data_IF_184061120184
#
_entry.id   IF_184061120184
#
_cell.length_a   1.000
_cell.length_b   1.000
_cell.length_c   1.000
_cell.angle_alpha   90.00
_cell.angle_beta   90.00
_cell.angle_gamma   90.00
#
_symmetry.space_group_name_H-M   'P 1'
#
loop_
_entity.id
_entity.type
_entity.pdbx_description
1 polymer ?
2 polymer ?
3 non-polymer ?
4 non-polymer ?
5 water ?
#
# COMPACT_ATOMS: atom_id res chain seq x y z
N UNK A 6 27.19 12.47 -9.61
CA UNK A 6 27.89 11.15 -9.43
C UNK A 6 26.95 10.04 -8.91
N UNK A 7 27.53 8.86 -8.65
CA UNK A 7 26.80 7.70 -8.14
C UNK A 7 25.76 8.27 -7.19
N UNK A 8 24.54 7.78 -7.32
CA UNK A 8 23.42 8.30 -6.55
C UNK A 8 22.82 7.41 -5.47
N UNK A 9 23.70 6.64 -4.84
CA UNK A 9 23.34 5.71 -3.76
C UNK A 9 23.18 6.44 -2.42
N UNK A 10 23.95 7.52 -2.27
CA UNK A 10 23.96 8.34 -1.06
C UNK A 10 22.98 9.51 -1.18
N UNK A 11 22.09 9.65 -0.18
CA UNK A 11 21.08 10.72 -0.15
C UNK A 11 20.18 10.71 -1.40
N UNK A 12 20.08 9.55 -2.05
CA UNK A 12 19.29 9.38 -3.27
C UNK A 12 19.90 10.25 -4.40
N UNK A 13 21.21 10.44 -4.26
CA UNK A 13 21.94 11.21 -5.23
C UNK A 13 21.35 12.58 -5.39
N UNK A 14 20.65 13.06 -4.36
CA UNK A 14 20.04 14.38 -4.42
C UNK A 14 18.77 14.47 -5.29
N UNK A 15 18.27 13.32 -5.75
CA UNK A 15 17.07 13.28 -6.57
C UNK A 15 15.80 13.32 -5.78
N UNK A 16 14.80 14.01 -6.30
CA UNK A 16 13.56 14.08 -5.58
C UNK A 16 12.90 12.69 -5.49
N UNK A 17 12.95 11.97 -6.60
CA UNK A 17 12.35 10.67 -6.77
C UNK A 17 13.37 9.59 -7.12
N UNK A 18 13.33 9.08 -8.34
CA UNK A 18 14.30 8.05 -8.72
C UNK A 18 15.59 8.62 -9.41
N UNK A 19 16.72 7.94 -9.20
CA UNK A 19 17.95 8.27 -9.92
C UNK A 19 18.67 6.96 -10.31
N UNK A 20 19.71 7.05 -11.10
CA UNK A 20 20.45 5.88 -11.47
C UNK A 20 21.81 6.47 -11.87
N UNK A 21 22.90 5.82 -11.45
CA UNK A 21 24.23 6.34 -11.75
C UNK A 21 24.95 5.48 -12.76
N UNK A 22 25.46 6.14 -13.82
CA UNK A 22 26.22 5.52 -14.90
C UNK A 22 27.72 5.81 -14.73
N UNK A 23 28.52 4.94 -15.37
CA UNK A 23 29.99 5.02 -15.37
C UNK A 23 30.58 5.56 -14.05
N UNK A 24 31.10 6.79 -14.12
CA UNK A 24 31.70 7.43 -12.96
C UNK A 24 31.40 8.91 -13.02
N UNK A 25 30.85 9.41 -11.91
CA UNK A 25 30.49 10.83 -11.73
C UNK A 25 29.21 11.27 -12.55
N UNK A 26 28.76 10.37 -13.44
CA UNK A 26 27.58 10.58 -14.30
C UNK A 26 26.30 9.96 -13.67
N UNK A 27 25.33 10.79 -13.33
CA UNK A 27 24.09 10.32 -12.73
C UNK A 27 22.90 10.98 -13.36
N UNK A 28 21.76 10.35 -13.14
CA UNK A 28 20.53 10.89 -13.69
C UNK A 28 19.28 10.58 -12.89
N UNK A 29 18.68 11.65 -12.36
CA UNK A 29 17.45 11.56 -11.63
C UNK A 29 16.29 11.37 -12.60
N UNK A 30 15.24 10.70 -12.16
CA UNK A 30 14.03 10.52 -12.94
C UNK A 30 12.75 10.70 -12.09
N UNK A 31 11.59 10.56 -12.70
CA UNK A 31 10.37 10.73 -11.92
C UNK A 31 9.42 9.62 -12.28
N UNK A 32 8.47 9.33 -11.39
CA UNK A 32 7.43 8.31 -11.60
C UNK A 32 6.57 8.93 -12.70
N UNK A 33 5.83 8.11 -13.41
CA UNK A 33 4.95 8.58 -14.46
C UNK A 33 4.03 9.64 -13.91
N UNK A 34 3.56 10.52 -14.78
CA UNK A 34 2.71 11.59 -14.33
C UNK A 34 3.60 12.73 -13.87
N UNK A 35 4.90 12.54 -13.89
CA UNK A 35 5.77 13.65 -13.50
C UNK A 35 6.85 13.97 -14.54
N UNK A 36 7.42 15.16 -14.44
CA UNK A 36 8.55 15.51 -15.30
C UNK A 36 9.64 16.09 -14.45
N UNK A 37 10.85 15.86 -14.91
CA UNK A 37 12.06 16.35 -14.23
C UNK A 37 12.33 17.82 -14.55
N UNK A 38 12.51 18.65 -13.52
CA UNK A 38 12.74 20.06 -13.77
C UNK A 38 14.16 20.32 -14.40
N UNK A 39 14.41 21.53 -14.92
CA UNK A 39 15.70 21.85 -15.60
C UNK A 39 16.82 21.81 -14.55
N UNK A 40 16.31 21.91 -13.34
CA UNK A 40 16.98 21.81 -12.09
C UNK A 40 17.78 20.48 -12.07
N UNK A 41 17.19 19.42 -12.60
CA UNK A 41 17.86 18.14 -12.63
C UNK A 41 17.48 17.15 -11.57
N UNK A 42 16.71 17.60 -10.60
CA UNK A 42 16.39 16.67 -9.53
C UNK A 42 14.95 16.65 -9.14
N UNK A 43 14.32 17.80 -9.29
CA UNK A 43 12.93 17.96 -8.99
C UNK A 43 11.96 17.42 -10.06
N UNK A 44 10.84 16.94 -9.55
CA UNK A 44 9.77 16.38 -10.37
C UNK A 44 8.56 17.28 -10.21
N UNK A 45 7.93 17.56 -11.33
CA UNK A 45 6.78 18.42 -11.26
C UNK A 45 5.62 17.63 -11.94
N UNK A 46 4.46 17.62 -11.33
CA UNK A 46 3.30 16.92 -11.89
C UNK A 46 3.00 17.28 -13.37
N UNK A 47 2.54 16.31 -14.19
CA UNK A 47 2.20 16.60 -15.61
C UNK A 47 0.72 16.35 -15.88
N UNK A 48 0.04 15.72 -14.91
CA UNK A 48 -1.42 15.37 -14.97
C UNK A 48 -2.15 16.02 -13.79
N UNK A 49 -3.50 15.98 -13.76
CA UNK A 49 -4.26 16.63 -12.69
C UNK A 49 -4.15 15.92 -11.36
N UNK A 50 -3.91 14.60 -11.33
CA UNK A 50 -3.83 13.84 -10.05
C UNK A 50 -2.67 12.89 -9.95
N UNK A 51 -1.45 13.42 -9.85
CA UNK A 51 -0.22 12.64 -9.77
C UNK A 51 -0.24 11.73 -8.58
N UNK A 52 0.38 10.55 -8.75
CA UNK A 52 0.34 9.62 -7.65
C UNK A 52 0.98 10.23 -6.46
N UNK A 53 0.47 9.85 -5.30
CA UNK A 53 1.04 10.26 -4.04
C UNK A 53 0.92 11.67 -3.62
N UNK A 54 0.07 12.41 -4.32
CA UNK A 54 -0.16 13.82 -3.97
C UNK A 54 -1.59 13.85 -3.42
N UNK A 55 -1.80 14.59 -2.34
CA UNK A 55 -3.12 14.66 -1.71
C UNK A 55 -3.84 15.99 -2.04
N UNK A 56 -4.68 16.02 -3.08
CA UNK A 56 -5.40 17.23 -3.51
C UNK A 56 -5.87 18.18 -2.36
N UNK A 57 -6.70 17.72 -1.43
CA UNK A 57 -7.18 18.60 -0.34
C UNK A 57 -6.03 19.37 0.42
N UNK A 58 -4.86 18.76 0.62
CA UNK A 58 -3.69 19.39 1.28
C UNK A 58 -2.88 20.19 0.29
N UNK A 59 -2.80 19.67 -0.93
CA UNK A 59 -2.03 20.29 -2.01
C UNK A 59 -2.62 21.62 -2.34
N UNK A 60 -3.92 21.62 -2.61
CA UNK A 60 -4.64 22.86 -2.96
C UNK A 60 -4.63 23.78 -1.74
N UNK A 61 -3.96 23.32 -0.67
CA UNK A 61 -3.81 24.06 0.59
C UNK A 61 -5.06 23.90 1.46
N UNK B 1 -7.73 -0.33 13.00
CA UNK B 1 -6.60 0.44 13.56
C UNK B 1 -6.79 0.71 15.05
N UNK B 2 -5.85 0.22 15.84
CA UNK B 2 -5.91 0.42 17.28
C UNK B 2 -4.96 1.59 17.71
N UNK B 3 -5.50 2.65 18.29
CA UNK B 3 -4.65 3.72 18.77
C UNK B 3 -4.41 4.77 17.71
N UNK B 4 -5.35 4.89 16.76
CA UNK B 4 -5.18 5.86 15.69
C UNK B 4 -6.16 7.02 15.77
N UNK B 5 -6.31 7.75 14.67
CA UNK B 5 -7.25 8.85 14.62
C UNK B 5 -7.99 8.66 13.31
N UNK B 6 -9.09 9.38 13.12
CA UNK B 6 -9.86 9.30 11.87
C UNK B 6 -9.00 9.97 10.73
N UNK B 7 -8.97 9.38 9.55
CA UNK B 7 -8.21 10.00 8.49
C UNK B 7 -9.17 11.07 7.99
N UNK B 8 -8.78 12.35 8.03
CA UNK B 8 -9.78 13.30 7.50
C UNK B 8 -10.21 12.95 6.07
N UNK B 9 -11.49 13.04 5.76
CA UNK B 9 -11.94 12.69 4.41
C UNK B 9 -11.08 13.34 3.31
N UNK B 10 -10.53 12.55 2.38
CA UNK B 10 -9.72 13.11 1.30
C UNK B 10 -8.22 13.01 1.45
N UNK B 11 -7.74 12.80 2.68
CA UNK B 11 -6.31 12.72 2.96
C UNK B 11 -5.75 11.29 2.88
N UNK B 12 -6.60 10.34 2.50
CA UNK B 12 -6.22 8.93 2.30
C UNK B 12 -6.99 8.57 1.00
N UNK B 13 -6.76 9.35 -0.07
CA UNK B 13 -7.42 9.11 -1.33
C UNK B 13 -7.09 7.83 -2.04
N UNK B 14 -5.99 7.17 -1.69
CA UNK B 14 -5.67 5.91 -2.36
C UNK B 14 -6.22 4.71 -1.59
N UNK B 15 -6.69 4.92 -0.36
CA UNK B 15 -7.20 3.75 0.35
C UNK B 15 -8.36 3.09 -0.39
N UNK B 16 -8.41 1.76 -0.39
CA UNK B 16 -9.49 1.02 -1.03
C UNK B 16 -10.26 0.17 0.01
N UNK B 17 -11.52 -0.12 -0.29
CA UNK B 17 -12.36 -0.93 0.56
C UNK B 17 -12.77 -2.18 -0.23
N UNK B 18 -12.40 -3.35 0.27
CA UNK B 18 -12.79 -4.56 -0.41
C UNK B 18 -14.03 -5.19 0.27
N UNK B 19 -15.02 -5.47 -0.56
CA UNK B 19 -16.32 -6.05 -0.17
C UNK B 19 -16.67 -7.41 -0.82
N UNK B 20 -17.26 -8.32 -0.08
CA UNK B 20 -17.67 -9.56 -0.70
C UNK B 20 -19.13 -9.55 -0.44
N UNK B 21 -19.93 -9.81 -1.47
CA UNK B 21 -21.36 -9.75 -1.28
C UNK B 21 -21.90 -8.52 -0.53
N UNK B 22 -21.15 -7.43 -0.51
CA UNK B 22 -21.61 -6.22 0.18
C UNK B 22 -21.01 -6.11 1.56
N UNK B 23 -20.33 -7.16 1.96
CA UNK B 23 -19.73 -7.16 3.27
C UNK B 23 -18.27 -6.72 3.28
N UNK B 24 -17.88 -6.01 4.35
CA UNK B 24 -16.49 -5.53 4.48
C UNK B 24 -15.62 -6.75 4.48
N UNK B 25 -14.57 -6.76 3.66
CA UNK B 25 -13.71 -7.92 3.56
C UNK B 25 -12.29 -7.56 3.90
N UNK B 26 -11.79 -6.51 3.22
CA UNK B 26 -10.41 -6.06 3.34
C UNK B 26 -10.21 -4.66 2.85
N UNK B 27 -9.00 -4.17 3.08
CA UNK B 27 -8.58 -2.85 2.62
C UNK B 27 -7.70 -3.16 1.42
N UNK B 28 -7.29 -2.13 0.69
CA UNK B 28 -6.39 -2.33 -0.45
C UNK B 28 -5.80 -0.98 -0.82
N UNK B 29 -4.83 -0.90 -1.75
CA UNK B 29 -4.27 0.39 -2.16
C UNK B 29 -4.39 0.56 -3.66
N UNK B 30 -4.80 1.77 -4.07
CA UNK B 30 -4.95 2.15 -5.48
C UNK B 30 -3.58 2.61 -6.00
N UNK B 31 -3.01 1.93 -7.01
CA UNK B 31 -1.72 2.39 -7.52
C UNK B 31 -1.83 2.90 -8.96
N UNK B 32 -3.03 2.82 -9.51
CA UNK B 32 -3.23 3.29 -10.84
C UNK B 32 -4.74 3.26 -11.00
N UNK B 33 -5.28 3.71 -12.13
CA UNK B 33 -6.73 3.70 -12.25
C UNK B 33 -7.43 2.36 -12.45
N UNK B 34 -6.68 1.26 -12.58
CA UNK B 34 -7.33 -0.03 -12.74
C UNK B 34 -6.65 -1.02 -11.87
N UNK B 35 -5.60 -0.60 -11.19
CA UNK B 35 -4.92 -1.57 -10.38
C UNK B 35 -4.92 -1.30 -8.89
N UNK B 36 -5.25 -2.35 -8.14
CA UNK B 36 -5.34 -2.28 -6.68
C UNK B 36 -4.46 -3.33 -6.04
N UNK B 37 -3.55 -2.90 -5.16
CA UNK B 37 -2.72 -3.86 -4.46
C UNK B 37 -3.40 -4.21 -3.14
N UNK B 38 -3.45 -5.48 -2.79
CA UNK B 38 -4.02 -5.87 -1.52
C UNK B 38 -3.15 -6.98 -0.93
N UNK B 39 -3.79 -7.90 -0.20
CA UNK B 39 -3.10 -9.00 0.49
C UNK B 39 -3.69 -10.36 0.10
N UNK B 40 -2.84 -11.32 -0.19
CA UNK B 40 -3.32 -12.62 -0.62
C UNK B 40 -4.23 -13.28 0.40
N UNK B 41 -3.88 -13.26 1.69
CA UNK B 41 -4.74 -13.98 2.60
C UNK B 41 -6.18 -13.51 2.60
N UNK B 42 -6.43 -12.30 2.10
CA UNK B 42 -7.79 -11.77 2.04
C UNK B 42 -8.69 -12.61 1.12
N UNK B 43 -8.10 -13.45 0.29
CA UNK B 43 -8.92 -14.25 -0.63
C UNK B 43 -8.95 -15.78 -0.39
N UNK B 44 -8.28 -16.19 0.67
CA UNK B 44 -8.19 -17.59 1.03
C UNK B 44 -9.51 -18.33 1.10
N UNK B 45 -10.53 -17.70 1.66
CA UNK B 45 -11.83 -18.34 1.77
C UNK B 45 -12.86 -17.62 0.96
N UNK B 46 -12.46 -16.86 -0.05
CA UNK B 46 -13.46 -16.14 -0.79
C UNK B 46 -14.61 -17.01 -1.26
N UNK B 47 -15.84 -16.50 -0.93
CA UNK B 47 -17.17 -17.03 -1.27
C UNK B 47 -17.28 -17.08 -2.80
N UNK B 48 -17.98 -16.06 -3.33
CA UNK B 48 -18.16 -15.95 -4.78
C UNK B 48 -17.25 -14.89 -5.43
N UNK B 49 -16.28 -15.36 -6.19
CA UNK B 49 -15.36 -14.48 -6.88
C UNK B 49 -16.04 -13.55 -7.82
N UNK B 50 -17.30 -13.81 -8.07
CA UNK B 50 -18.00 -12.96 -8.99
C UNK B 50 -18.81 -11.92 -8.25
N UNK B 51 -18.42 -11.68 -6.99
CA UNK B 51 -19.07 -10.72 -6.11
C UNK B 51 -18.07 -9.80 -5.40
N UNK B 52 -16.81 -9.87 -5.85
CA UNK B 52 -15.73 -9.03 -5.34
C UNK B 52 -15.87 -7.56 -5.80
N UNK B 53 -15.92 -6.61 -4.88
CA UNK B 53 -16.01 -5.17 -5.23
C UNK B 53 -14.98 -4.30 -4.51
N UNK B 54 -14.45 -3.33 -5.26
CA UNK B 54 -13.48 -2.39 -4.73
C UNK B 54 -14.21 -1.02 -4.66
N UNK B 55 -14.01 -0.32 -3.56
CA UNK B 55 -14.66 0.94 -3.46
C UNK B 55 -13.64 2.00 -3.23
N UNK B 56 -13.54 2.95 -4.14
CA UNK B 56 -12.60 4.05 -3.98
C UNK B 56 -13.37 5.28 -3.43
N UNK B 57 -12.65 6.27 -2.92
CA UNK B 57 -13.30 7.47 -2.43
C UNK B 57 -14.16 7.36 -1.17
N UNK B 58 -14.05 6.22 -0.48
CA UNK B 58 -14.85 5.94 0.71
C UNK B 58 -14.27 6.60 1.96
N UNK B 59 -15.12 7.01 2.89
CA UNK B 59 -14.63 7.64 4.12
C UNK B 59 -15.41 7.10 5.33
N UNK B 60 -16.70 7.48 5.37
CA UNK B 60 -17.70 7.11 6.41
C UNK B 60 -18.61 6.03 5.81
N UNK B 61 -18.62 4.87 6.43
CA UNK B 61 -19.36 3.71 5.92
C UNK B 61 -20.89 3.75 6.11
N UNK B 62 -21.36 4.74 6.84
CA UNK B 62 -22.79 4.85 7.12
C UNK B 62 -23.51 5.91 6.30
N UNK B 63 -22.81 6.60 5.39
CA UNK B 63 -23.42 7.65 4.59
C UNK B 63 -22.90 7.69 3.15
N UNK B 64 -23.77 7.91 2.19
CA UNK B 64 -23.26 8.00 0.81
C UNK B 64 -23.11 9.52 0.46
N UNK B 65 -21.91 9.99 0.05
CA UNK B 65 -21.80 11.41 -0.32
C UNK B 65 -21.55 11.70 -1.77
N UNK B 66 -21.48 10.67 -2.60
CA UNK B 66 -21.30 10.88 -4.03
C UNK B 66 -19.86 10.81 -4.47
N UNK B 67 -18.98 10.75 -3.51
CA UNK B 67 -17.58 10.67 -3.83
C UNK B 67 -17.20 9.22 -3.92
N UNK B 68 -17.97 8.36 -3.29
CA UNK B 68 -17.62 6.95 -3.33
C UNK B 68 -17.63 6.43 -4.80
N UNK B 69 -16.80 5.44 -5.09
CA UNK B 69 -16.72 4.85 -6.42
C UNK B 69 -16.67 3.30 -6.30
N UNK B 70 -17.53 2.64 -7.04
CA UNK B 70 -17.61 1.18 -7.01
C UNK B 70 -17.18 0.49 -8.26
N UNK B 71 -16.32 -0.50 -8.13
CA UNK B 71 -15.92 -1.23 -9.34
C UNK B 71 -15.85 -2.72 -9.05
N UNK B 72 -16.15 -3.50 -10.08
CA UNK B 72 -16.08 -4.93 -9.87
C UNK B 72 -14.67 -5.39 -9.98
N UNK B 73 -14.23 -6.25 -9.06
CA UNK B 73 -12.87 -6.73 -9.21
C UNK B 73 -12.91 -7.79 -10.33
N UNK B 74 -12.13 -7.61 -11.41
CA UNK B 74 -12.15 -8.51 -12.55
C UNK B 74 -11.17 -9.66 -12.43
N UNK B 75 -10.07 -9.41 -11.73
CA UNK B 75 -9.07 -10.42 -11.54
C UNK B 75 -8.25 -10.22 -10.24
N UNK B 76 -7.87 -11.29 -9.58
CA UNK B 76 -7.07 -11.19 -8.36
C UNK B 76 -5.81 -12.01 -8.69
N UNK B 77 -4.62 -11.39 -8.67
CA UNK B 77 -3.36 -12.10 -8.96
C UNK B 77 -2.53 -12.24 -7.73
N UNK B 78 -2.06 -13.48 -7.50
CA UNK B 78 -1.31 -13.92 -6.34
C UNK B 78 0.04 -14.62 -6.68
N UNK B 79 1.17 -14.25 -6.07
CA UNK B 79 2.44 -14.92 -6.42
C UNK B 79 2.35 -16.42 -6.25
N UNK B 80 3.13 -17.17 -7.01
CA UNK B 80 3.06 -18.66 -6.90
C UNK B 80 3.52 -19.18 -5.54
N UNK B 81 4.51 -18.46 -4.98
CA UNK B 81 5.11 -18.73 -3.70
C UNK B 81 4.19 -18.48 -2.49
N UNK B 82 2.95 -18.06 -2.72
CA UNK B 82 2.05 -17.82 -1.61
C UNK B 82 1.32 -19.09 -1.24
N UNK B 83 1.26 -19.40 0.05
CA UNK B 83 0.58 -20.61 0.46
C UNK B 83 -0.67 -20.31 1.29
N UNK B 84 -1.86 -20.46 0.67
CA UNK B 84 -3.05 -20.15 1.50
C UNK B 84 -3.00 -20.70 2.88
N UNK B 85 -3.47 -19.90 3.82
CA UNK B 85 -3.47 -20.30 5.17
C UNK B 85 -2.19 -19.80 5.81
N UNK B 86 -1.14 -19.53 5.03
CA UNK B 86 0.09 -19.05 5.68
C UNK B 86 0.27 -17.54 5.57
N UNK B 87 1.51 -17.05 5.75
CA UNK B 87 1.70 -15.62 5.71
C UNK B 87 2.80 -15.01 4.83
N UNK B 88 3.71 -15.85 4.34
CA UNK B 88 4.79 -15.38 3.47
C UNK B 88 4.24 -14.99 2.09
N UNK B 89 4.83 -13.95 1.50
CA UNK B 89 4.42 -13.43 0.19
C UNK B 89 2.97 -13.00 0.18
N UNK B 90 2.53 -12.35 1.25
CA UNK B 90 1.13 -11.93 1.38
C UNK B 90 0.84 -10.73 0.52
N UNK B 91 0.75 -10.93 -0.80
CA UNK B 91 0.48 -9.78 -1.68
C UNK B 91 -0.37 -10.26 -2.80
N UNK B 92 -1.23 -9.35 -3.24
CA UNK B 92 -2.24 -9.62 -4.28
C UNK B 92 -2.43 -8.37 -5.16
N UNK B 93 -2.57 -8.59 -6.47
CA UNK B 93 -2.70 -7.49 -7.40
C UNK B 93 -4.05 -7.72 -8.01
N UNK B 94 -4.94 -6.76 -7.78
CA UNK B 94 -6.32 -6.79 -8.28
C UNK B 94 -6.51 -5.93 -9.48
N UNK B 95 -7.30 -6.41 -10.43
CA UNK B 95 -7.54 -5.64 -11.63
C UNK B 95 -9.02 -5.25 -11.62
N UNK B 96 -9.31 -3.97 -11.60
CA UNK B 96 -10.67 -3.54 -11.63
C UNK B 96 -11.33 -3.80 -13.02
N UNK B 97 -12.61 -4.13 -13.05
CA UNK B 97 -13.29 -4.42 -14.32
C UNK B 97 -13.29 -3.23 -15.26
N UNK B 98 -13.41 -2.04 -14.67
CA UNK B 98 -13.44 -0.70 -15.32
C UNK B 98 -12.63 0.30 -14.52
N UNK B 99 -12.06 1.32 -15.15
CA UNK B 99 -11.27 2.26 -14.32
C UNK B 99 -12.02 3.15 -13.33
N UNK B 100 -11.39 3.48 -12.16
CA UNK B 100 -11.93 4.48 -11.21
C UNK B 100 -11.59 5.87 -11.92
N UNK B 101 -12.35 6.97 -11.70
CA UNK B 101 -12.05 8.26 -12.33
C UNK B 101 -11.31 9.02 -11.25
N UNK B 102 -10.05 9.42 -11.48
CA UNK B 102 -9.30 10.15 -10.47
C UNK B 102 -10.04 11.47 -10.18
N UNK B 103 -10.10 11.88 -8.91
CA UNK B 103 -10.83 13.13 -8.50
C UNK B 103 -10.10 13.57 -7.20
N UNK B 104 -10.45 14.70 -6.60
CA UNK B 104 -9.79 15.07 -5.35
C UNK B 104 -9.81 14.05 -4.22
N UNK B 105 -10.68 13.04 -4.36
CA UNK B 105 -10.88 12.03 -3.33
C UNK B 105 -10.40 10.65 -3.73
N UNK B 106 -10.14 10.46 -5.05
CA UNK B 106 -9.64 9.17 -5.58
C UNK B 106 -8.32 9.47 -6.35
N UNK B 107 -7.23 9.12 -5.68
CA UNK B 107 -5.91 9.31 -6.15
C UNK B 107 -5.06 8.08 -5.85
N UNK B 108 -4.25 7.68 -6.82
CA UNK B 108 -3.38 6.53 -6.67
C UNK B 108 -2.17 6.86 -5.83
N UNK B 109 -1.60 5.84 -5.20
CA UNK B 109 -0.41 5.97 -4.36
C UNK B 109 0.75 5.56 -5.25
N UNK B 110 1.83 6.33 -5.30
CA UNK B 110 2.98 5.96 -6.11
C UNK B 110 3.60 4.60 -5.73
N UNK B 111 3.77 3.71 -6.71
CA UNK B 111 4.47 2.43 -6.44
C UNK B 111 5.90 2.87 -6.76
N UNK B 112 6.80 2.80 -5.79
CA UNK B 112 8.19 3.22 -6.03
C UNK B 112 8.94 2.10 -6.70
N UNK B 113 10.18 2.40 -7.14
CA UNK B 113 11.01 1.41 -7.83
C UNK B 113 11.73 0.59 -6.77
N UNK B 114 12.30 -0.56 -7.17
CA UNK B 114 13.02 -1.40 -6.22
C UNK B 114 14.15 -0.70 -5.48
N UNK B 115 15.12 -0.13 -6.22
CA UNK B 115 16.29 0.54 -5.65
C UNK B 115 15.90 1.65 -4.70
N UNK B 116 15.17 2.65 -5.22
CA UNK B 116 14.72 3.79 -4.41
C UNK B 116 14.06 3.35 -3.06
N UNK B 117 13.17 2.38 -3.16
CA UNK B 117 12.48 1.88 -1.99
C UNK B 117 13.38 1.14 -1.05
N UNK B 118 14.32 0.35 -1.55
CA UNK B 118 15.20 -0.39 -0.62
C UNK B 118 16.28 0.48 0.02
N UNK B 119 16.87 1.38 -0.74
CA UNK B 119 17.90 2.12 -0.10
C UNK B 119 17.49 3.49 0.41
N UNK B 120 16.29 3.98 0.09
CA UNK B 120 15.87 5.27 0.62
C UNK B 120 14.61 5.21 1.43
N UNK B 121 13.54 4.65 0.89
CA UNK B 121 12.24 4.63 1.62
C UNK B 121 12.33 3.73 2.86
N UNK B 122 12.95 2.56 2.67
CA UNK B 122 13.15 1.55 3.70
C UNK B 122 13.80 2.08 4.96
N UNK B 123 14.28 3.32 4.88
CA UNK B 123 14.94 3.99 5.99
C UNK B 123 14.14 5.15 6.55
N UNK B 124 13.00 5.47 5.97
CA UNK B 124 12.19 6.55 6.53
C UNK B 124 11.57 5.87 7.79
N UNK B 125 11.69 6.55 8.93
CA UNK B 125 11.26 6.02 10.22
C UNK B 125 9.76 5.76 10.41
N UNK B 126 8.96 6.78 10.10
CA UNK B 126 7.52 6.73 10.27
C UNK B 126 6.70 6.72 8.99
N UNK B 127 5.70 5.82 8.97
CA UNK B 127 4.81 5.69 7.83
C UNK B 127 3.41 5.53 8.35
N UNK B 128 2.45 5.68 7.43
CA UNK B 128 1.00 5.56 7.74
C UNK B 128 0.34 4.26 7.26
N UNK B 129 -0.58 3.76 8.08
CA UNK B 129 -1.36 2.54 7.81
C UNK B 129 -2.80 2.99 8.03
N UNK B 130 -3.75 2.42 7.29
CA UNK B 130 -5.15 2.84 7.46
C UNK B 130 -6.08 1.67 7.10
N UNK B 131 -7.37 1.77 7.45
CA UNK B 131 -8.32 0.70 7.19
C UNK B 131 -9.56 0.87 8.04
N UNK B 132 -10.61 0.09 7.81
CA UNK B 132 -11.81 0.25 8.63
C UNK B 132 -11.91 -0.95 9.59
N UNK B 133 -10.79 -1.56 9.90
CA UNK B 133 -10.79 -2.69 10.78
C UNK B 133 -11.09 -2.40 12.25
N UNK B 134 -10.89 -3.42 13.05
CA UNK B 134 -11.18 -3.38 14.44
C UNK B 134 -10.47 -2.27 15.09
N UNK B 135 -11.16 -1.61 16.03
CA UNK B 135 -10.62 -0.49 16.80
C UNK B 135 -10.00 -0.98 18.09
N UNK B 136 -10.17 -2.28 18.37
CA UNK B 136 -9.62 -2.93 19.57
C UNK B 136 -9.60 -4.38 19.29
N UNK B 137 -8.71 -5.12 19.96
CA UNK B 137 -8.68 -6.56 19.75
C UNK B 137 -10.07 -7.02 20.23
N UNK B 138 -10.71 -7.87 19.42
CA UNK B 138 -12.03 -8.37 19.72
C UNK B 138 -13.04 -7.25 19.80
N UNK B 139 -12.70 -6.10 19.25
CA UNK B 139 -13.65 -5.00 19.28
C UNK B 139 -14.35 -4.85 17.92
N UNK B 140 -15.22 -3.84 17.78
CA UNK B 140 -15.98 -3.54 16.54
C UNK B 140 -15.17 -2.75 15.52
N UNK B 141 -15.41 -3.00 14.24
CA UNK B 141 -14.66 -2.26 13.26
C UNK B 141 -15.12 -0.78 13.24
N UNK B 142 -14.46 0.06 12.43
CA UNK B 142 -14.77 1.49 12.38
C UNK B 142 -15.73 2.00 11.28
N UNK B 143 -16.44 3.07 11.54
CA UNK B 143 -17.32 3.54 10.49
C UNK B 143 -16.63 4.52 9.57
N UNK B 144 -15.68 5.25 10.14
CA UNK B 144 -14.92 6.26 9.42
C UNK B 144 -13.53 5.69 9.27
N UNK B 145 -12.88 5.99 8.16
CA UNK B 145 -11.54 5.47 7.91
C UNK B 145 -10.54 5.91 8.97
N UNK B 146 -9.73 4.98 9.44
CA UNK B 146 -8.75 5.29 10.47
C UNK B 146 -7.31 5.27 9.92
N UNK B 147 -6.42 6.03 10.56
CA UNK B 147 -5.02 6.09 10.12
C UNK B 147 -4.17 6.12 11.36
N UNK B 148 -2.99 5.54 11.27
CA UNK B 148 -2.12 5.45 12.40
C UNK B 148 -0.67 5.54 11.94
N UNK B 149 0.07 6.42 12.57
CA UNK B 149 1.47 6.57 12.24
C UNK B 149 2.35 5.56 13.03
N UNK B 150 3.07 4.64 12.35
CA UNK B 150 3.88 3.64 13.06
C UNK B 150 5.37 3.57 12.64
N UNK B 151 6.28 3.27 13.59
CA UNK B 151 7.73 3.16 13.32
C UNK B 151 8.21 1.74 12.84
N UNK B 152 8.99 1.75 11.76
CA UNK B 152 9.47 0.55 11.11
C UNK B 152 10.72 0.10 11.76
N UNK B 153 10.83 -1.18 12.10
CA UNK B 153 12.02 -1.71 12.79
C UNK B 153 12.94 -2.42 11.84
N UNK B 154 14.12 -2.78 12.32
CA UNK B 154 15.05 -3.57 11.52
C UNK B 154 14.69 -5.05 11.80
N UNK B 155 14.72 -5.90 10.78
CA UNK B 155 14.36 -7.30 11.01
C UNK B 155 15.10 -7.87 12.23
N UNK B 156 16.38 -7.53 12.38
CA UNK B 156 17.19 -8.00 13.53
C UNK B 156 16.56 -7.54 14.89
N UNK B 157 16.42 -6.22 15.05
CA UNK B 157 15.83 -5.58 16.24
C UNK B 157 14.43 -6.17 16.54
N UNK B 158 13.63 -6.47 15.49
CA UNK B 158 12.28 -7.02 15.70
C UNK B 158 12.33 -8.37 16.38
N UNK B 159 13.17 -9.26 15.86
CA UNK B 159 13.29 -10.60 16.41
C UNK B 159 13.67 -10.57 17.91
N UNK B 160 14.77 -9.90 18.22
CA UNK B 160 15.20 -9.80 19.60
C UNK B 160 14.11 -9.21 20.52
N UNK B 161 13.55 -8.04 20.17
CA UNK B 161 12.50 -7.36 20.98
C UNK B 161 11.31 -8.23 21.32
N UNK B 162 11.47 -9.51 21.00
CA UNK B 162 10.48 -10.58 21.22
C UNK B 162 11.21 -11.95 21.46
N UNK B 163 12.12 -12.00 22.44
CA UNK B 163 12.84 -13.24 22.75
C UNK B 163 13.56 -13.82 21.52
N UNK B 170 9.51 -17.16 10.85
CA UNK B 170 8.26 -16.46 11.17
C UNK B 170 8.22 -15.03 10.63
N UNK B 171 9.41 -14.49 10.27
CA UNK B 171 9.56 -13.13 9.72
C UNK B 171 10.57 -13.12 8.56
N UNK B 172 10.11 -13.57 7.38
CA UNK B 172 10.91 -13.68 6.18
C UNK B 172 11.39 -12.34 5.64
N UNK B 173 12.22 -12.34 4.63
CA UNK B 173 12.64 -11.03 4.20
C UNK B 173 11.57 -10.41 3.34
N UNK B 174 10.50 -11.15 3.07
CA UNK B 174 9.41 -10.55 2.30
C UNK B 174 8.44 -9.83 3.24
N UNK B 175 8.87 -9.61 4.48
CA UNK B 175 8.06 -8.87 5.44
C UNK B 175 8.95 -7.87 6.22
N UNK B 176 8.33 -6.99 7.01
CA UNK B 176 9.06 -6.07 7.89
C UNK B 176 8.13 -5.69 9.06
N UNK B 177 8.70 -5.49 10.25
CA UNK B 177 7.85 -5.14 11.38
C UNK B 177 7.74 -3.65 11.54
N UNK B 178 6.65 -3.24 12.18
CA UNK B 178 6.40 -1.84 12.39
C UNK B 178 5.33 -1.71 13.44
N UNK B 179 5.36 -0.62 14.19
CA UNK B 179 4.36 -0.41 15.21
C UNK B 179 4.93 -0.23 16.59
N UNK B 180 4.21 -0.76 17.58
CA UNK B 180 4.58 -0.63 18.99
C UNK B 180 4.28 -1.89 19.80
N UNK B 181 5.07 -2.16 20.84
CA UNK B 181 4.90 -3.37 21.66
C UNK B 181 4.12 -3.21 22.96
N UNK B 182 3.62 -2.00 23.19
CA UNK B 182 2.92 -1.71 24.41
C UNK B 182 1.39 -1.87 24.22
N UNK B 183 0.99 -2.78 23.33
CA UNK B 183 -0.42 -3.04 23.08
C UNK B 183 -1.29 -1.82 22.87
N UNK B 184 -0.74 -0.68 22.48
CA UNK B 184 -1.57 0.53 22.29
C UNK B 184 -1.83 0.99 20.88
N UNK B 185 -1.00 0.55 19.93
CA UNK B 185 -1.14 1.02 18.56
C UNK B 185 -0.81 -0.07 17.53
N UNK B 186 -1.69 -0.23 16.56
CA UNK B 186 -1.46 -1.24 15.59
C UNK B 186 -2.61 -1.40 14.59
N UNK B 187 -2.45 -2.32 13.66
CA UNK B 187 -3.51 -2.56 12.68
C UNK B 187 -4.09 -3.95 12.97
N UNK B 188 -5.40 -4.08 12.76
CA UNK B 188 -6.18 -5.31 13.00
C UNK B 188 -6.78 -5.97 11.79
N UNK B 189 -7.46 -7.08 12.05
CA UNK B 189 -8.13 -7.81 10.99
C UNK B 189 -9.20 -6.77 10.59
N UNK B 190 -9.31 -6.59 9.29
CA UNK B 190 -10.23 -5.60 8.74
C UNK B 190 -9.35 -4.58 8.07
N UNK B 191 -8.08 -4.58 8.49
CA UNK B 191 -7.10 -3.67 7.98
C UNK B 191 -6.19 -4.39 6.99
N UNK B 192 -6.21 -5.72 7.05
CA UNK B 192 -5.39 -6.52 6.16
C UNK B 192 -5.51 -6.04 4.73
N UNK B 193 -4.39 -6.03 4.02
CA UNK B 193 -4.43 -5.58 2.64
C UNK B 193 -4.40 -4.07 2.48
N UNK B 194 -4.46 -3.33 3.56
CA UNK B 194 -4.45 -1.88 3.43
C UNK B 194 -3.01 -1.42 3.30
N UNK B 195 -2.77 -0.16 2.87
CA UNK B 195 -1.47 0.47 2.65
C UNK B 195 -0.60 0.85 3.87
N UNK B 196 0.68 0.65 3.71
CA UNK B 196 1.62 1.05 4.70
C UNK B 196 2.30 2.10 3.82
N UNK B 197 2.04 3.39 4.05
CA UNK B 197 2.55 4.45 3.15
C UNK B 197 3.66 5.34 3.70
N UNK B 198 4.71 5.55 2.92
CA UNK B 198 5.83 6.35 3.40
C UNK B 198 5.99 7.71 2.76
N UNK B 199 6.30 8.71 3.58
CA UNK B 199 6.46 10.02 2.98
C UNK B 199 7.92 10.31 2.67
N UNK B 200 8.15 10.84 1.46
CA UNK B 200 9.46 11.26 1.00
C UNK B 200 9.42 12.38 -0.02
N UNK B 201 10.05 13.50 0.38
CA UNK B 201 10.21 14.71 -0.42
C UNK B 201 8.90 15.20 -1.01
N UNK B 202 7.87 15.36 -0.20
CA UNK B 202 6.58 15.80 -0.76
C UNK B 202 5.76 14.73 -1.53
N UNK B 203 6.05 13.45 -1.32
CA UNK B 203 5.31 12.43 -2.06
C UNK B 203 5.15 11.11 -1.32
N UNK B 204 3.93 10.56 -1.28
CA UNK B 204 3.73 9.26 -0.61
C UNK B 204 3.96 8.07 -1.53
N UNK B 205 4.54 7.01 -0.96
CA UNK B 205 4.78 5.81 -1.74
C UNK B 205 4.40 4.60 -0.93
N UNK B 206 3.97 3.54 -1.62
CA UNK B 206 3.57 2.25 -1.04
C UNK B 206 4.80 1.46 -0.60
N UNK B 207 4.99 1.22 0.68
CA UNK B 207 6.14 0.43 1.11
C UNK B 207 5.69 -0.88 1.81
N UNK B 208 4.48 -0.87 2.37
CA UNK B 208 4.01 -2.10 3.01
C UNK B 208 2.53 -2.38 2.80
N UNK B 209 2.17 -3.65 2.92
CA UNK B 209 0.79 -4.11 2.84
C UNK B 209 0.47 -4.71 4.20
N UNK B 210 -0.62 -4.28 4.85
CA UNK B 210 -1.05 -4.84 6.15
C UNK B 210 -1.31 -6.34 5.95
N UNK B 211 -0.53 -7.15 6.68
CA UNK B 211 -0.60 -8.61 6.58
C UNK B 211 -1.19 -9.28 7.81
N UNK B 212 -0.38 -10.05 8.54
CA UNK B 212 -0.82 -10.74 9.77
C UNK B 212 -0.21 -10.09 11.05
N UNK B 213 -0.07 -10.88 12.11
CA UNK B 213 0.51 -10.37 13.34
C UNK B 213 -0.19 -11.13 14.45
N UNK B 214 0.52 -11.41 15.54
CA UNK B 214 -0.06 -12.14 16.68
C UNK B 214 -1.15 -11.27 17.30
N UNK B 215 -2.41 -11.66 17.02
CA UNK B 215 -3.59 -10.94 17.50
C UNK B 215 -3.50 -9.47 17.12
N UNK B 216 -4.37 -8.65 17.70
CA UNK B 216 -4.30 -7.25 17.35
C UNK B 216 -3.90 -6.42 18.54
N UNK B 217 -2.86 -5.60 18.37
CA UNK B 217 -2.35 -4.76 19.44
C UNK B 217 -1.94 -5.61 20.66
N UNK B 218 -1.42 -6.81 20.39
CA UNK B 218 -0.96 -7.73 21.42
C UNK B 218 0.37 -7.25 21.97
N UNK B 219 0.39 -6.90 23.25
CA UNK B 219 1.63 -6.44 23.87
C UNK B 219 2.77 -7.41 23.60
N UNK B 220 3.99 -6.90 23.54
CA UNK B 220 5.13 -7.76 23.27
C UNK B 220 5.18 -8.16 21.80
N UNK B 221 4.35 -7.51 20.99
CA UNK B 221 4.35 -7.82 19.57
C UNK B 221 4.26 -6.59 18.71
N UNK B 222 4.82 -6.73 17.50
CA UNK B 222 4.83 -5.68 16.48
C UNK B 222 3.95 -6.11 15.32
N UNK B 223 3.67 -5.19 14.41
CA UNK B 223 2.84 -5.50 13.25
C UNK B 223 3.72 -6.06 12.14
N UNK B 224 3.18 -6.98 11.35
CA UNK B 224 3.99 -7.49 10.24
C UNK B 224 3.32 -6.99 8.96
N UNK B 225 4.15 -6.48 8.05
CA UNK B 225 3.65 -5.93 6.79
C UNK B 225 4.46 -6.55 5.68
N UNK B 226 3.80 -6.83 4.56
CA UNK B 226 4.49 -7.38 3.39
C UNK B 226 5.48 -6.33 2.91
N UNK B 227 6.75 -6.70 2.67
CA UNK B 227 7.76 -5.74 2.14
C UNK B 227 7.50 -5.58 0.61
N UNK B 228 6.74 -4.54 0.20
CA UNK B 228 6.36 -4.30 -1.20
C UNK B 228 7.54 -4.27 -2.14
N UNK B 229 8.63 -3.72 -1.70
CA UNK B 229 9.80 -3.62 -2.53
C UNK B 229 10.25 -4.95 -3.18
N UNK B 230 10.04 -6.06 -2.52
CA UNK B 230 10.43 -7.35 -3.07
C UNK B 230 9.53 -7.73 -4.21
N UNK B 231 8.53 -6.90 -4.49
CA UNK B 231 7.59 -7.27 -5.51
C UNK B 231 7.35 -6.28 -6.61
N UNK B 232 8.07 -5.17 -6.64
CA UNK B 232 7.82 -4.15 -7.67
C UNK B 232 7.84 -4.74 -9.07
N UNK B 233 8.91 -5.47 -9.40
CA UNK B 233 9.09 -6.01 -10.74
C UNK B 233 8.01 -7.00 -11.12
N UNK B 234 7.64 -7.82 -10.13
CA UNK B 234 6.58 -8.79 -10.31
C UNK B 234 5.33 -7.91 -10.64
N UNK B 235 4.98 -7.02 -9.73
CA UNK B 235 3.86 -6.16 -9.96
C UNK B 235 3.87 -5.53 -11.34
N UNK B 236 5.00 -4.93 -11.72
CA UNK B 236 5.08 -4.26 -13.01
C UNK B 236 4.96 -5.12 -14.25
N UNK B 237 5.58 -6.29 -14.23
CA UNK B 237 5.47 -7.15 -15.36
C UNK B 237 4.02 -7.47 -15.58
N UNK B 238 3.31 -7.77 -14.51
CA UNK B 238 1.92 -8.09 -14.68
C UNK B 238 1.15 -6.89 -15.11
N UNK B 239 1.42 -5.72 -14.55
CA UNK B 239 0.58 -4.61 -14.98
C UNK B 239 0.72 -4.22 -16.45
N UNK B 240 1.84 -4.63 -17.05
CA UNK B 240 2.15 -4.30 -18.43
C UNK B 240 1.79 -5.43 -19.35
N UNK B 241 1.23 -6.52 -18.79
CA UNK B 241 0.85 -7.67 -19.61
C UNK B 241 -0.60 -7.54 -20.03
N UNK B 242 -1.05 -8.43 -20.91
CA UNK B 242 -2.43 -8.41 -21.38
C UNK B 242 -3.21 -9.36 -20.50
N UNK B 243 -4.47 -9.04 -20.22
CA UNK B 243 -5.31 -9.87 -19.37
C UNK B 243 -5.57 -11.27 -19.92
N UNK B 244 -5.38 -12.25 -19.04
CA UNK B 244 -5.61 -13.67 -19.39
C UNK B 244 -6.93 -14.02 -18.70
N UNK B 245 -7.75 -14.90 -19.32
CA UNK B 245 -9.06 -15.34 -18.81
C UNK B 245 -8.91 -15.87 -17.42
N UNK B 246 -9.96 -15.66 -16.63
CA UNK B 246 -9.95 -16.15 -15.28
C UNK B 246 -9.98 -15.06 -14.23
N UNK B 247 -10.61 -15.39 -13.10
CA UNK B 247 -10.75 -14.45 -12.02
C UNK B 247 -9.63 -14.57 -11.03
N UNK B 248 -9.23 -15.78 -10.70
CA UNK B 248 -8.13 -15.96 -9.77
C UNK B 248 -7.00 -16.57 -10.54
N UNK B 249 -5.88 -15.86 -10.56
CA UNK B 249 -4.69 -16.26 -11.27
C UNK B 249 -3.42 -16.27 -10.40
N UNK B 250 -2.56 -17.28 -10.57
CA UNK B 250 -1.32 -17.35 -9.82
C UNK B 250 -0.21 -17.10 -10.80
N UNK B 251 0.65 -16.13 -10.51
CA UNK B 251 1.75 -15.80 -11.41
C UNK B 251 3.04 -16.20 -10.70
N UNK B 252 4.03 -16.70 -11.45
CA UNK B 252 5.31 -17.12 -10.91
C UNK B 252 6.03 -16.04 -10.15
N UNK B 253 6.80 -16.45 -9.14
CA UNK B 253 7.62 -15.50 -8.39
C UNK B 253 8.88 -16.23 -7.88
N UNK B 254 10.04 -15.59 -7.94
CA UNK B 254 10.38 -14.25 -8.43
C UNK B 254 9.77 -13.93 -9.79
X LIG C 1 -19.75 6.49 2.38
X LIG D 1 -5.68 -17.71 -2.79
X LIG D 1 -5.65 -16.49 -1.98
X LIG D 1 -6.66 -18.71 -2.12
X LIG D 1 -6.70 -19.94 -2.86
#
# INVERSE_FOLDING_TARGET
HKDDQLICVNENGGCEQYCSDHTGTKRSCRCHEGYSLLADGVSCTPTVEYPCGKIPILEKRNASKPQGR
IVGGKVCPKGECPWQVLLLVNGAQLCGGTLINTIWVVSAAHCFDKIKNWRNLIAVLGEHDLSEHDGDEQSRRVAQVIIPSTYVPGTTNHDIALLRLHQPVVLTDHVVPLCLPERTFSERTLAFVRFSLVSGWGQLLDRGATALELMVLNVPRLMTQDCLQQSRKVGDSPNITEYMFCAGYSDGSKDSCKGDSGGPHATHYRGTWYLTGIVSWGQGCATVGHFGVYTRVSQYIEWLQKLMRSEPRPGVLLRAPFP
CA CA
EDO C1 O1 C2 O2
#
